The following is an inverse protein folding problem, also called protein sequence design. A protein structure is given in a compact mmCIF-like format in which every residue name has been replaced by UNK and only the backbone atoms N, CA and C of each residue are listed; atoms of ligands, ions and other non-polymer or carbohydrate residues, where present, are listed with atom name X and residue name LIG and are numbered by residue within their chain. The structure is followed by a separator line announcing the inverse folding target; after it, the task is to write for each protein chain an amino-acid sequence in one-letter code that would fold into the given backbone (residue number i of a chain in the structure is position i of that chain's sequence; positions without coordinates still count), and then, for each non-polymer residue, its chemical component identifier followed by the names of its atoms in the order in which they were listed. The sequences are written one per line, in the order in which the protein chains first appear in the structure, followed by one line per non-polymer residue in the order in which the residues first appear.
data_IF_049725326151
#
_entry.id   IF_049725326151
#
_cell.length_a   1.000
_cell.length_b   1.000
_cell.length_c   1.000
_cell.angle_alpha   90.00
_cell.angle_beta   90.00
_cell.angle_gamma   90.00
#
_symmetry.space_group_name_H-M   'P 1'
#
loop_
_entity.id
_entity.type
_entity.pdbx_description
1 polymer ?
#
# COMPACT_ATOMS: atom_id res chain seq x y z
N UNK A 1 88.45 -12.71 -1.29
CA UNK A 1 87.81 -11.60 -2.35
C UNK A 1 86.82 -11.55 -1.80
N UNK A 2 85.68 -10.52 -1.01
CA UNK A 2 86.22 -8.86 -1.29
C UNK A 2 85.95 -8.87 -3.04
N UNK A 3 84.66 -8.11 -3.45
CA UNK A 3 84.09 -6.91 -3.08
C UNK A 3 83.52 -6.61 -4.03
N UNK A 4 82.08 -5.99 -3.96
CA UNK A 4 81.77 -4.55 -4.70
C UNK A 4 80.39 -4.44 -4.88
N UNK A 5 79.24 -4.10 -4.65
CA UNK A 5 78.18 -2.86 -4.05
C UNK A 5 78.15 -2.04 -4.62
N UNK A 6 76.91 -1.36 -4.99
CA UNK A 6 76.79 -0.37 -4.88
C UNK A 6 74.94 -0.07 -4.69
N UNK A 7 74.51 0.34 -4.46
CA UNK A 7 72.94 1.39 -3.98
C UNK A 7 71.29 0.62 -4.60
N UNK A 8 70.90 0.93 -3.02
CA UNK A 8 69.45 1.28 -2.55
C UNK A 8 68.59 1.94 -3.49
N UNK A 9 67.55 2.28 -3.64
CA UNK A 9 66.23 2.75 -3.34
C UNK A 9 65.20 2.63 -4.64
N UNK A 10 63.97 2.81 -4.36
CA UNK A 10 63.07 2.95 -3.89
C UNK A 10 61.23 2.09 -3.98
N UNK A 11 60.50 2.33 -3.03
CA UNK A 11 59.28 2.37 -2.89
C UNK A 11 57.87 2.61 -4.48
N UNK A 12 56.76 1.83 -4.69
CA UNK A 12 55.33 1.47 -3.65
C UNK A 12 54.71 1.01 -4.39
N UNK A 13 53.87 -0.09 -4.25
CA UNK A 13 52.24 0.16 -4.75
C UNK A 13 51.34 -1.14 -3.83
N UNK A 14 49.90 -1.07 -3.30
CA UNK A 14 49.23 -1.87 -3.27
C UNK A 14 48.56 -2.57 -3.80
N UNK A 15 48.27 -3.91 -3.45
CA UNK A 15 46.53 -4.54 -3.68
C UNK A 15 46.08 -5.35 -2.84
N UNK A 16 45.30 -4.58 -1.95
CA UNK A 16 44.66 -5.13 -0.76
C UNK A 16 43.42 -5.98 -1.71
N UNK A 17 43.38 -7.55 -1.03
CA UNK A 17 42.52 -8.47 -1.25
C UNK A 17 41.17 -7.92 -0.87
N UNK A 18 39.97 -8.19 -1.46
CA UNK A 18 38.69 -7.76 -1.49
C UNK A 18 38.04 -9.48 -1.14
N UNK A 19 37.74 -9.61 0.08
CA UNK A 19 36.50 -10.87 0.04
C UNK A 19 35.63 -11.01 -0.24
N UNK A 20 34.90 -12.04 -0.91
CA UNK A 20 33.92 -12.24 -1.36
C UNK A 20 32.85 -12.64 -0.97
N UNK A 21 31.81 -11.96 -0.41
CA UNK A 21 30.64 -12.36 0.39
C UNK A 21 29.94 -13.38 -0.09
N UNK A 22 29.75 -14.90 0.23
CA UNK A 22 29.44 -15.85 -0.01
C UNK A 22 27.88 -15.84 0.01
N UNK A 23 27.03 -16.17 -0.76
CA UNK A 23 25.87 -16.28 -1.16
C UNK A 23 25.19 -18.08 -1.05
N UNK A 24 24.27 -18.04 -0.49
CA UNK A 24 23.60 -19.29 -0.16
C UNK A 24 22.52 -19.68 -0.86
N UNK A 25 22.60 -20.45 -1.71
CA UNK A 25 21.23 -21.04 -2.50
C UNK A 25 20.33 -21.91 -1.37
N UNK A 26 19.42 -20.91 -1.12
CA UNK A 26 17.80 -21.69 -0.71
C UNK A 26 16.97 -21.45 -1.12
N UNK A 27 16.38 -22.68 -1.97
CA UNK A 27 14.89 -22.45 -2.93
C UNK A 27 14.78 -21.63 -4.33
N UNK A 28 15.98 -21.82 -5.12
CA UNK A 28 16.13 -21.23 -6.11
C UNK A 28 16.19 -19.46 -6.29
N UNK A 29 16.18 -18.97 -4.68
CA UNK A 29 16.31 -17.39 -4.74
C UNK A 29 17.48 -17.11 -4.34
N UNK A 30 18.51 -16.21 -5.21
CA UNK A 30 19.41 -16.44 -4.30
C UNK A 30 19.12 -15.12 -2.92
N UNK A 31 19.89 -15.52 -1.76
CA UNK A 31 19.36 -15.81 -0.59
C UNK A 31 20.79 -14.87 0.19
N UNK A 32 21.27 -13.27 0.51
CA UNK A 32 21.78 -12.78 0.81
C UNK A 32 22.46 -13.18 2.44
N UNK A 33 23.21 -13.52 2.77
CA UNK A 33 23.42 -13.78 4.31
C UNK A 33 23.59 -12.37 5.31
N UNK A 34 23.59 -11.25 4.72
CA UNK A 34 23.08 -9.89 5.47
C UNK A 34 21.55 -9.18 4.90
N UNK A 35 20.82 -9.13 5.75
CA UNK A 35 19.52 -8.23 5.51
C UNK A 35 19.71 -6.93 4.83
N UNK A 36 19.05 -6.25 3.81
CA UNK A 36 19.33 -5.20 3.45
C UNK A 36 18.50 -4.04 4.28
N UNK A 37 18.37 -2.82 4.07
CA UNK A 37 18.18 -1.85 5.02
C UNK A 37 17.13 -2.12 5.74
N UNK A 38 15.95 -2.70 4.77
CA UNK A 38 14.94 -2.99 5.60
C UNK A 38 14.41 -4.58 6.26
N UNK A 39 15.36 -5.17 6.27
CA UNK A 39 15.83 -6.40 6.80
C UNK A 39 15.33 -7.49 5.94
N UNK A 40 14.84 -7.59 4.82
CA UNK A 40 15.11 -8.50 3.61
C UNK A 40 16.32 -9.07 3.04
N UNK A 41 16.63 -10.16 3.40
CA UNK A 41 17.43 -11.51 2.63
C UNK A 41 17.38 -11.28 1.43
N UNK A 42 16.42 -11.62 0.54
CA UNK A 42 15.86 -11.60 -0.54
C UNK A 42 14.59 -11.68 -1.12
N UNK A 43 13.97 -12.49 -2.27
CA UNK A 43 12.95 -12.00 -2.63
C UNK A 43 12.13 -10.47 -3.35
N UNK A 44 11.54 -11.02 -3.40
CA UNK A 44 10.70 -9.45 -4.71
C UNK A 44 10.77 -8.09 -3.94
N UNK A 45 10.71 -8.13 -2.51
CA UNK A 45 11.09 -6.72 -1.83
C UNK A 45 12.34 -6.27 -1.51
N UNK A 46 13.40 -7.39 -1.55
CA UNK A 46 15.09 -7.35 -1.52
C UNK A 46 15.56 -5.95 -2.51
N UNK A 47 15.79 -4.94 -1.57
CA UNK A 47 16.43 -3.82 -2.35
C UNK A 47 18.50 -3.59 -1.86
N UNK A 48 19.02 -3.95 -2.23
CA UNK A 48 20.38 -4.04 -1.85
C UNK A 48 20.95 -2.67 -1.89
N UNK A 49 20.24 -1.97 -3.47
CA UNK A 49 20.92 -0.95 -4.10
C UNK A 49 20.51 0.31 -2.76
N UNK A 50 21.11 1.10 -2.56
CA UNK A 50 20.99 3.05 -2.23
C UNK A 50 20.59 3.20 -3.36
N UNK A 51 18.81 3.81 -3.71
CA UNK A 51 18.80 4.21 -4.25
C UNK A 51 18.61 5.49 -3.76
N UNK A 52 18.90 7.16 -4.42
CA UNK A 52 19.72 8.18 -4.46
C UNK A 52 19.11 9.07 -3.06
N UNK A 53 19.57 8.71 -1.78
CA UNK A 53 18.90 8.99 -0.56
C UNK A 53 18.76 10.55 -0.82
N UNK A 54 17.47 10.52 -0.03
CA UNK A 54 17.35 12.31 0.30
C UNK A 54 18.14 12.54 1.02
N UNK A 55 18.77 13.79 1.13
CA UNK A 55 19.57 14.43 1.51
C UNK A 55 19.33 14.39 3.25
N UNK A 56 20.21 13.74 4.59
CA UNK A 56 20.00 13.89 5.40
C UNK A 56 19.19 15.08 6.43
N UNK A 57 19.51 16.34 5.68
CA UNK A 57 18.98 17.57 6.39
C UNK A 57 17.78 17.99 6.01
N UNK A 58 17.68 17.26 5.04
CA UNK A 58 15.63 17.24 4.67
C UNK A 58 14.86 15.91 5.00
N UNK A 59 15.60 14.75 5.49
CA UNK A 59 15.19 14.21 6.44
C UNK A 59 14.52 14.46 8.02
N UNK A 60 15.36 14.87 8.63
CA UNK A 60 15.63 16.20 9.86
C UNK A 60 14.33 16.86 9.83
N UNK A 61 14.37 17.84 8.54
CA UNK A 61 13.25 18.41 8.85
C UNK A 61 12.16 18.42 8.15
N UNK A 62 11.54 17.19 7.28
CA UNK A 62 10.48 16.57 7.78
C UNK A 62 10.13 15.77 8.72
N UNK A 63 11.20 15.44 9.61
CA UNK A 63 10.32 14.81 10.86
C UNK A 63 10.31 15.94 12.26
N UNK A 64 10.96 16.63 12.35
CA UNK A 64 10.94 17.73 13.03
C UNK A 64 9.13 17.93 12.88
N UNK A 65 8.85 18.72 11.31
CA UNK A 65 7.16 19.01 10.97
C UNK A 65 6.30 17.90 11.40
N UNK A 66 6.78 16.51 11.40
CA UNK A 66 6.07 15.13 11.47
C UNK A 66 5.77 15.54 12.88
N UNK A 67 6.79 15.26 13.77
CA UNK A 67 6.85 15.66 15.14
C UNK A 67 6.26 16.69 15.99
N UNK A 68 5.89 18.04 15.14
CA UNK A 68 5.03 19.36 15.36
C UNK A 68 3.59 18.79 15.41
N UNK A 69 3.53 18.09 14.20
CA UNK A 69 1.92 17.61 13.46
C UNK A 69 1.53 16.88 14.80
N UNK A 70 2.46 15.45 15.08
CA UNK A 70 2.22 14.37 16.10
C UNK A 70 1.14 15.30 17.36
N UNK A 71 2.56 15.67 17.80
CA UNK A 71 2.28 16.85 19.21
C UNK A 71 0.86 17.74 18.90
N UNK A 72 0.55 18.18 17.82
CA UNK A 72 -0.93 18.69 18.07
C UNK A 72 -1.81 17.58 17.35
N UNK A 73 -1.90 16.15 17.76
CA UNK A 73 -2.72 15.76 16.38
C UNK A 73 -3.95 15.97 16.48
N UNK A 74 -5.06 16.07 17.61
CA UNK A 74 -6.39 16.77 16.80
C UNK A 74 -6.36 17.79 16.05
N UNK A 75 -5.79 18.86 16.98
CA UNK A 75 -5.67 20.30 15.94
C UNK A 75 -5.39 20.04 14.03
N UNK A 76 -4.13 19.52 13.99
CA UNK A 76 -3.93 19.07 12.50
C UNK A 76 -5.04 18.23 11.94
N UNK A 77 -5.83 17.62 12.56
CA UNK A 77 -6.95 16.76 11.76
C UNK A 77 -8.02 17.25 11.71
N UNK A 78 -8.44 18.36 12.58
CA UNK A 78 -9.51 18.80 12.58
C UNK A 78 -9.32 20.24 11.56
N UNK A 79 -8.46 21.06 11.78
CA UNK A 79 -8.28 22.08 11.38
C UNK A 79 -7.10 22.15 10.02
N UNK A 80 -5.93 21.65 9.69
CA UNK A 80 -4.86 21.42 9.33
C UNK A 80 -5.22 20.05 8.17
N UNK A 81 -6.46 19.18 8.19
CA UNK A 81 -5.95 17.95 7.84
C UNK A 81 -5.16 18.02 5.78
N UNK A 82 -5.68 19.06 5.28
CA UNK A 82 -4.96 19.23 4.15
C UNK A 82 -3.39 19.43 4.06
N UNK A 83 -2.66 19.89 4.74
CA UNK A 83 -0.99 19.73 5.26
C UNK A 83 -1.08 17.73 5.58
N UNK A 84 -1.40 17.25 6.47
CA UNK A 84 -1.08 16.13 7.09
C UNK A 84 -1.13 15.32 5.50
N UNK A 85 -1.90 15.63 5.37
CA UNK A 85 -2.48 14.66 3.88
C UNK A 85 -1.41 15.09 2.51
N UNK A 86 -0.94 16.38 2.36
CA UNK A 86 0.25 17.08 1.65
C UNK A 86 1.67 16.15 2.26
N UNK A 87 1.40 16.13 3.09
CA UNK A 87 2.74 15.30 4.44
C UNK A 87 3.03 13.78 3.73
N UNK A 88 1.52 13.35 3.84
CA UNK A 88 1.79 11.67 3.74
C UNK A 88 2.11 11.52 2.12
N UNK A 89 1.47 12.35 1.35
CA UNK A 89 2.07 12.47 -0.14
C UNK A 89 3.86 12.77 -0.60
N UNK A 90 4.16 13.52 0.95
CA UNK A 90 5.54 13.63 0.17
C UNK A 90 6.56 12.57 1.23
N UNK A 91 5.71 12.02 1.66
CA UNK A 91 6.57 10.72 2.66
C UNK A 91 7.00 11.05 4.58
N UNK A 92 6.58 9.97 4.86
CA UNK A 92 6.41 10.05 6.16
C UNK A 92 8.13 8.99 6.58
N UNK A 93 8.66 10.27 7.03
CA UNK A 93 10.40 9.54 7.59
C UNK A 93 10.02 8.48 8.30
N UNK A 94 11.22 7.44 8.62
CA UNK A 94 10.95 5.77 8.83
C UNK A 94 10.80 6.74 10.50
N UNK A 95 11.28 7.12 11.19
CA UNK A 95 11.87 7.00 12.28
C UNK A 95 10.63 7.80 13.10
N UNK A 96 9.68 8.10 12.33
CA UNK A 96 8.34 8.67 12.97
C UNK A 96 6.71 8.03 12.42
N UNK A 97 7.45 6.74 11.54
CA UNK A 97 6.52 6.12 10.83
C UNK A 97 5.45 5.43 11.70
N UNK A 98 5.52 4.79 12.91
CA UNK A 98 5.00 4.41 13.63
C UNK A 98 3.64 4.98 14.16
N UNK A 99 4.66 6.42 14.99
CA UNK A 99 3.38 6.93 15.62
C UNK A 99 2.61 7.68 14.58
N UNK A 100 3.02 8.07 13.62
CA UNK A 100 2.05 8.77 12.43
C UNK A 100 0.96 7.58 11.70
N UNK A 101 1.59 6.10 11.27
CA UNK A 101 0.46 5.04 10.87
C UNK A 101 -0.50 4.78 11.96
N UNK A 102 0.28 4.60 13.47
CA UNK A 102 -0.94 4.51 14.81
C UNK A 102 -2.04 5.43 14.55
N UNK A 103 -1.90 7.01 14.38
CA UNK A 103 -2.62 8.00 14.76
C UNK A 103 -3.44 8.23 13.44
N UNK A 104 -2.70 7.83 11.95
CA UNK A 104 -3.58 7.80 10.84
C UNK A 104 -4.85 6.99 10.55
N UNK A 105 -4.37 5.52 11.49
CA UNK A 105 -5.59 4.62 11.04
C UNK A 105 -6.83 4.57 12.28
N UNK A 106 -6.27 5.18 13.54
CA UNK A 106 -6.81 5.55 14.55
C UNK A 106 -6.57 4.17 15.88
N UNK A 107 -5.58 3.59 15.28
CA UNK A 107 -5.42 2.84 16.33
C UNK A 107 -4.77 3.31 17.70
N UNK A 108 -4.02 4.11 17.69
CA UNK A 108 -3.57 5.10 19.15
C UNK A 108 -4.75 5.42 19.96
N UNK A 109 -6.30 5.75 19.13
CA UNK A 109 -7.54 5.88 19.92
C UNK A 109 -8.00 4.62 20.42
N UNK A 110 -8.24 3.72 19.63
CA UNK A 110 -8.43 2.40 20.04
C UNK A 110 -7.04 1.99 20.81
N UNK A 111 -6.44 2.15 21.43
CA UNK A 111 -5.73 1.06 22.13
C UNK A 111 -5.36 1.96 23.52
N UNK A 112 -5.91 3.69 23.68
CA UNK A 112 -6.42 4.29 24.48
C UNK A 112 -7.66 3.85 25.74
N UNK A 113 -8.58 3.32 24.74
CA UNK A 113 -10.11 2.89 24.91
C UNK A 113 -10.07 1.81 25.55
N UNK A 114 -9.35 0.77 25.18
CA UNK A 114 -9.56 -0.57 25.66
C UNK A 114 -7.66 -1.10 26.32
N UNK A 115 -7.23 -0.25 27.09
CA UNK A 115 -6.01 -0.39 27.89
C UNK A 115 -6.24 -2.18 28.18
N UNK A 116 -4.82 -2.82 28.11
CA UNK A 116 -4.76 -3.93 28.41
C UNK A 116 -5.50 -4.94 27.68
N UNK A 117 -6.30 -4.79 27.35
CA UNK A 117 -7.05 -6.00 26.12
C UNK A 117 -6.27 -6.76 25.62
N UNK A 118 -5.20 -6.15 24.57
CA UNK A 118 -4.43 -7.22 24.11
C UNK A 118 -3.50 -8.03 24.65
N UNK A 119 -3.20 -7.46 25.45
CA UNK A 119 -2.67 -8.39 27.29
C UNK A 119 -3.26 -9.61 27.75
N UNK A 120 -5.01 -9.17 27.86
CA UNK A 120 -5.56 -10.32 27.94
C UNK A 120 -6.39 -11.29 26.81
N UNK A 121 -6.16 -10.80 25.77
CA UNK A 121 -6.80 -11.44 24.50
C UNK A 121 -5.34 -12.64 24.12
N UNK A 122 -4.18 -12.61 24.39
CA UNK A 122 -3.08 -13.32 23.90
C UNK A 122 -3.21 -14.21 25.15
N UNK A 123 -3.79 -14.24 26.21
CA UNK A 123 -3.68 -15.28 27.44
C UNK A 123 -4.72 -15.75 27.05
N UNK A 124 -6.27 -15.45 26.99
CA UNK A 124 -7.02 -16.33 26.19
C UNK A 124 -7.08 -17.42 25.60
N UNK A 125 -8.16 -18.15 25.31
CA UNK A 125 -7.67 -19.55 24.50
C UNK A 125 -8.41 -18.95 23.01
N UNK A 126 -8.10 -19.75 22.09
CA UNK A 126 -8.15 -18.41 20.39
C UNK A 126 -9.15 -20.00 19.79
N UNK A 127 -10.32 -20.05 19.47
CA UNK A 127 -10.60 -21.21 18.51
C UNK A 127 -9.57 -21.89 17.82
N UNK A 128 -9.74 -23.37 18.09
CA UNK A 128 -8.59 -24.62 17.55
C UNK A 128 -8.06 -24.59 15.79
N UNK A 129 -9.68 -23.69 15.13
CA UNK A 129 -9.37 -23.97 13.66
C UNK A 129 -8.61 -22.52 13.39
N UNK A 130 -9.03 -21.77 13.80
CA UNK A 130 -7.95 -20.43 13.58
C UNK A 130 -6.85 -20.54 14.32
N UNK A 131 -6.53 -20.85 14.94
CA UNK A 131 -5.50 -21.06 15.38
C UNK A 131 -3.92 -22.06 14.87
N UNK A 132 -4.65 -23.41 14.29
CA UNK A 132 -4.02 -24.35 13.42
C UNK A 132 -3.74 -23.08 12.06
N UNK A 133 -5.14 -22.71 11.46
CA UNK A 133 -4.66 -21.70 10.28
C UNK A 133 -3.99 -20.74 9.82
N UNK A 134 -3.69 -19.88 11.01
CA UNK A 134 -2.92 -19.38 11.70
C UNK A 134 -0.97 -20.11 11.54
N UNK A 135 -0.83 -20.91 12.43
CA UNK A 135 0.31 -21.97 12.48
C UNK A 135 0.70 -21.85 11.00
N UNK A 136 -0.44 -22.49 10.23
CA UNK A 136 0.31 -22.53 9.01
C UNK A 136 0.53 -21.85 7.90
N UNK A 137 -0.54 -20.66 8.25
CA UNK A 137 0.75 -19.61 7.84
C UNK A 137 1.81 -18.47 7.82
N UNK A 138 1.98 -18.64 9.27
CA UNK A 138 3.58 -18.12 9.94
C UNK A 138 4.57 -18.28 8.54
N UNK A 139 4.89 -19.27 7.87
CA UNK A 139 6.36 -19.63 7.42
C UNK A 139 5.85 -19.32 6.12
N UNK A 140 4.86 -18.63 5.49
CA UNK A 140 4.80 -18.17 4.02
C UNK A 140 4.67 -16.43 4.46
N UNK A 141 4.54 -15.98 5.48
CA UNK A 141 4.46 -14.43 5.79
C UNK A 141 6.81 -14.02 5.82
N UNK A 142 6.32 -13.06 4.47
CA UNK A 142 7.66 -12.42 4.56
C UNK A 142 8.56 -13.56 5.31
N UNK A 143 9.46 -15.01 4.24
CA UNK A 143 10.10 -15.80 5.02
C UNK A 143 11.64 -15.36 4.41
N UNK A 144 11.76 -14.37 3.87
CA UNK A 144 13.03 -13.65 3.59
C UNK A 144 13.00 -12.80 4.54
N UNK A 145 12.84 -12.21 5.41
CA UNK A 145 13.28 -11.43 6.40
C UNK A 145 13.28 -11.53 7.22
N UNK A 146 14.10 -11.27 8.31
CA UNK A 146 15.14 -11.31 9.61
C UNK A 146 14.23 -11.65 10.41
N UNK A 147 13.06 -11.09 11.04
CA UNK A 147 11.95 -11.03 11.92
C UNK A 147 11.13 -12.51 11.56
N UNK A 148 11.10 -12.87 10.61
CA UNK A 148 10.37 -13.99 10.13
C UNK A 148 11.12 -15.31 9.68
N UNK A 149 11.93 -15.46 9.25
CA UNK A 149 12.81 -16.27 8.88
C UNK A 149 12.72 -17.52 9.93
N UNK A 150 12.22 -18.93 9.61
CA UNK A 150 12.33 -20.01 10.25
C UNK A 150 12.60 -19.98 11.97
N UNK A 151 11.88 -20.03 13.05
CA UNK A 151 12.62 -20.14 14.37
C UNK A 151 12.71 -18.73 14.66
N UNK A 152 12.04 -17.47 13.80
CA UNK A 152 12.60 -16.11 14.38
C UNK A 152 11.29 -15.45 15.52
N UNK A 153 11.89 -14.98 16.66
CA UNK A 153 10.96 -14.39 17.53
C UNK A 153 9.77 -13.89 16.67
N UNK A 154 10.01 -12.75 15.09
CA UNK A 154 8.88 -12.05 14.74
C UNK A 154 7.81 -13.09 14.28
N UNK A 155 7.67 -14.45 14.24
CA UNK A 155 6.64 -15.77 14.23
C UNK A 155 5.67 -15.67 15.33
N UNK A 156 6.88 -15.87 16.14
CA UNK A 156 5.76 -15.82 17.57
C UNK A 156 4.93 -14.71 17.91
N UNK A 157 5.68 -13.80 17.40
CA UNK A 157 4.51 -11.96 17.74
C UNK A 157 3.27 -11.98 16.70
N UNK A 158 3.60 -12.63 15.32
CA UNK A 158 2.79 -12.42 14.36
C UNK A 158 1.93 -13.50 14.38
N UNK A 159 2.29 -14.78 15.27
CA UNK A 159 0.72 -15.60 16.06
C UNK A 159 -0.10 -15.00 16.97
N UNK A 160 0.63 -13.90 17.79
CA UNK A 160 -0.20 -13.30 19.03
C UNK A 160 -0.61 -12.24 18.18
N UNK A 161 -0.29 -11.48 17.68
CA UNK A 161 -1.54 -10.83 16.88
C UNK A 161 -2.28 -11.08 16.33
N UNK A 162 -2.28 -12.18 15.29
CA UNK A 162 -3.60 -12.71 14.72
C UNK A 162 -4.32 -13.44 15.64
N UNK A 163 -4.28 -14.31 16.65
CA UNK A 163 -5.21 -14.61 17.59
C UNK A 163 -5.59 -14.03 18.38
N UNK A 164 -4.55 -12.97 19.09
CA UNK A 164 -5.52 -11.82 19.54
C UNK A 164 -6.99 -11.22 18.80
N UNK A 165 -6.55 -10.81 17.10
CA UNK A 165 -7.48 -10.24 16.17
C UNK A 165 -8.57 -11.70 16.10
N UNK A 166 -8.64 -12.76 16.17
CA UNK A 166 -9.28 -13.49 15.62
C UNK A 166 -10.36 -13.71 16.65
N UNK A 167 -9.56 -13.63 18.33
CA UNK A 167 -10.99 -13.80 19.66
C UNK A 167 -11.61 -12.54 19.64
N UNK A 168 -11.26 -11.39 19.25
CA UNK A 168 -11.72 -9.90 19.32
C UNK A 168 -12.72 -9.47 18.67
N UNK A 169 -12.61 -10.02 17.34
CA UNK A 169 -13.55 -10.13 15.88
C UNK A 169 -13.86 -11.59 15.89
N UNK A 170 -14.33 -12.06 16.64
CA UNK A 170 -14.87 -13.82 16.99
C UNK A 170 -16.06 -13.86 15.25
N UNK A 171 -16.43 -13.03 15.17
CA UNK A 171 -18.13 -13.23 14.25
C UNK A 171 -16.78 -12.91 12.50
N UNK A 172 -16.12 -12.50 12.32
CA UNK A 172 -15.22 -12.53 11.19
C UNK A 172 -14.10 -13.64 11.09
N UNK A 173 -13.42 -14.02 12.18
CA UNK A 173 -11.99 -14.71 13.10
C UNK A 173 -10.67 -14.43 12.13
N UNK A 174 -10.35 -15.35 12.14
CA UNK A 174 -9.03 -15.28 10.78
C UNK A 174 -9.19 -15.56 9.04
N UNK A 175 -8.75 -14.43 8.76
CA UNK A 175 -8.64 -14.59 7.45
C UNK A 175 -7.29 -14.69 6.52
N UNK A 176 -6.70 -15.81 6.38
CA UNK A 176 -5.42 -15.76 5.70
C UNK A 176 -4.75 -14.11 5.11
N UNK A 177 -5.20 -13.50 4.44
CA UNK A 177 -5.22 -12.34 4.03
C UNK A 177 -4.78 -11.03 4.82
N UNK A 178 -5.00 -11.55 6.17
CA UNK A 178 -4.71 -10.71 7.29
C UNK A 178 -3.74 -11.22 7.54
N UNK A 179 -2.75 -12.40 7.61
CA UNK A 179 -1.24 -12.30 7.76
C UNK A 179 -0.10 -11.83 7.27
N UNK A 180 -0.53 -11.14 5.68
CA UNK A 180 0.49 -9.92 5.25
C UNK A 180 0.84 -9.16 5.82
N UNK A 181 -0.91 -8.24 6.23
CA UNK A 181 -0.71 -6.76 7.12
C UNK A 181 -0.49 -7.05 8.31
N UNK A 182 -0.76 -7.99 9.03
CA UNK A 182 -0.15 -7.79 11.01
C UNK A 182 1.41 -8.09 10.36
N UNK A 183 2.10 -8.89 9.53
CA UNK A 183 3.83 -9.40 9.07
C UNK A 183 4.33 -7.29 8.93
N UNK A 184 3.75 -6.72 7.81
CA UNK A 184 3.93 -5.71 7.85
C UNK A 184 3.53 -4.86 8.45
N UNK A 185 3.01 -4.65 9.40
CA UNK A 185 2.75 -3.79 10.66
C UNK A 185 4.03 -4.12 11.66
N UNK A 186 4.57 -5.49 11.80
CA UNK A 186 5.25 -5.50 13.08
C UNK A 186 6.78 -5.16 12.92
N UNK A 187 6.60 -4.85 11.04
CA UNK A 187 8.04 -4.91 10.48
C UNK A 187 8.20 -3.23 11.00
N UNK A 188 7.34 -2.52 11.57
CA UNK A 188 7.13 -1.05 11.79
C UNK A 188 7.13 -0.65 13.17
N UNK A 189 6.34 -2.01 14.08
CA UNK A 189 5.95 -1.31 15.37
C UNK A 189 6.00 -2.58 16.71
N UNK A 190 5.99 -2.22 17.37
CA UNK A 190 5.52 -3.66 18.55
C UNK A 190 4.65 -3.89 18.36
N UNK A 191 4.02 -5.38 19.10
CA UNK A 191 2.89 -6.29 19.08
C UNK A 191 1.59 -5.64 19.04
N UNK A 192 2.04 -4.60 20.20
CA UNK A 192 0.32 -4.18 20.99
C UNK A 192 -0.05 -3.18 19.80
N UNK A 193 0.95 -1.70 18.92
CA UNK A 193 0.23 -1.17 18.17
C UNK A 193 -0.06 -1.60 16.77
N UNK A 194 0.57 -2.70 16.36
CA UNK A 194 0.77 -3.30 15.39
C UNK A 194 -1.36 -4.09 15.02
N UNK A 195 -0.87 -4.67 16.38
CA UNK A 195 -2.51 -5.39 17.10
C UNK A 195 -3.70 -4.18 16.93
N UNK A 196 -3.74 -3.09 17.43
CA UNK A 196 -4.59 -2.08 17.17
C UNK A 196 -4.24 -1.34 15.93
N UNK A 197 -3.30 -0.95 15.21
CA UNK A 197 -3.68 -1.09 13.66
C UNK A 197 -4.43 -1.99 12.48
N UNK A 198 -4.05 -3.12 12.74
CA UNK A 198 -4.59 -4.16 12.24
C UNK A 198 -6.26 -4.34 12.40
N UNK A 199 -7.03 -3.93 14.00
CA UNK A 199 -8.16 -3.52 14.15
C UNK A 199 -8.87 -2.64 13.67
N UNK A 200 -8.14 -1.16 13.62
CA UNK A 200 -8.72 0.02 12.84
C UNK A 200 -8.71 -0.16 11.01
N UNK A 201 -7.25 -0.89 10.75
CA UNK A 201 -7.76 -1.07 9.15
C UNK A 201 -8.66 -1.83 8.53
N UNK A 202 -8.91 -3.13 9.65
CA UNK A 202 -9.88 -4.27 9.45
C UNK A 202 -11.70 -3.44 9.73
N UNK A 203 -11.77 -2.80 10.52
CA UNK A 203 -12.75 -1.93 10.64
C UNK A 203 -13.00 -0.77 10.12
N UNK A 204 -12.20 0.16 9.96
CA UNK A 204 -12.49 1.38 8.85
C UNK A 204 -12.29 1.10 7.46
N UNK A 205 -11.55 0.25 7.01
CA UNK A 205 -11.26 0.41 5.58
C UNK A 205 -11.41 -0.80 5.18
N UNK A 206 -11.03 -1.90 5.59
CA UNK A 206 -11.43 -3.55 5.25
C UNK A 206 -12.65 -3.55 5.51
N UNK A 207 -13.98 -3.08 6.00
CA UNK A 207 -14.98 -3.70 6.19
C UNK A 207 -15.83 -4.76 5.38
N UNK A 208 -15.86 -5.53 5.77
CA UNK A 208 -16.88 -6.74 4.44
C UNK A 208 -16.15 -7.81 3.86
N UNK A 209 -14.85 -7.03 3.66
CA UNK A 209 -13.73 -7.64 2.61
C UNK A 209 -13.53 -9.22 3.59
N UNK A 210 -13.25 -9.33 4.95
CA UNK A 210 -12.73 -10.56 5.59
C UNK A 210 -14.17 -11.73 5.66
N UNK A 211 -15.34 -11.36 5.16
CA UNK A 211 -16.38 -11.77 5.79
C UNK A 211 -16.77 -13.05 4.44
N UNK A 212 -17.53 -14.01 4.96
CA UNK A 212 -17.85 -15.20 3.97
C UNK A 212 -18.39 -14.47 2.54
N UNK A 213 -18.00 -15.44 1.74
CA UNK A 213 -18.81 -15.41 0.40
C UNK A 213 -17.98 -13.84 -0.19
N UNK A 214 -16.96 -12.66 0.91
CA UNK A 214 -16.04 -11.62 0.10
C UNK A 214 -16.99 -11.00 -0.59
N UNK A 215 -18.78 -10.98 -0.34
CA UNK A 215 -19.97 -9.69 -0.99
C UNK A 215 -19.03 -7.77 -1.56
N UNK A 216 -18.53 -7.64 -0.22
CA UNK A 216 -17.45 -6.45 -0.30
C UNK A 216 -16.94 -6.26 -1.69
N UNK A 217 -15.71 -6.72 -1.48
CA UNK A 217 -14.77 -7.72 -2.82
C UNK A 217 -14.89 -7.73 -3.63
N UNK A 218 -16.12 -8.30 -3.76
CA UNK A 218 -17.00 -8.49 -5.02
C UNK A 218 -17.38 -7.15 -5.65
N UNK A 219 -18.38 -6.66 -5.10
CA UNK A 219 -18.88 -5.32 -5.02
C UNK A 219 -17.49 -4.23 -5.39
N UNK A 220 -16.38 -4.12 -5.01
CA UNK A 220 -15.57 -2.99 -5.51
C UNK A 220 -14.75 -3.63 -6.32
N UNK A 221 -14.51 -4.93 -6.57
CA UNK A 221 -14.36 -5.80 -8.43
C UNK A 221 -14.95 -4.90 -9.34
N UNK A 222 -16.42 -4.82 -9.51
CA UNK A 222 -17.29 -4.20 -10.28
C UNK A 222 -16.81 -2.92 -10.17
N UNK A 223 -16.81 -2.21 -8.88
CA UNK A 223 -16.33 -0.76 -9.31
C UNK A 223 -15.13 -0.49 -9.98
N UNK A 224 -14.07 -0.75 -9.52
CA UNK A 224 -12.64 -1.24 -10.03
C UNK A 224 -12.83 -1.53 -11.97
N UNK A 225 -13.66 -1.94 -12.28
CA UNK A 225 -14.08 -2.28 -13.39
C UNK A 225 -14.34 -1.36 -14.17
N UNK A 226 -15.66 -1.00 -13.59
CA UNK A 226 -16.37 0.24 -14.34
C UNK A 226 -15.61 1.98 -14.37
N UNK A 227 -14.76 1.73 -13.28
CA UNK A 227 -14.00 2.78 -13.58
C UNK A 227 -12.55 2.50 -14.36
N UNK A 228 -11.97 1.31 -14.30
CA UNK A 228 -11.12 0.62 -15.71
C UNK A 228 -12.05 1.32 -17.05
N UNK A 229 -12.71 1.14 -17.66
CA UNK A 229 -13.72 1.60 -18.79
C UNK A 229 -13.85 2.93 -19.43
N UNK A 230 -13.29 3.68 -18.04
CA UNK A 230 -13.24 5.53 -18.42
C UNK A 230 -11.49 5.49 -18.22
N UNK A 231 -11.29 5.03 -17.37
CA UNK A 231 -9.40 5.40 -17.45
C UNK A 231 -8.70 4.62 -18.64
N UNK A 232 -9.27 3.76 -19.12
CA UNK A 232 -8.34 2.63 -19.94
C UNK A 232 -9.33 2.42 -20.50
N UNK A 233 -10.04 2.46 -21.28
CA UNK A 233 -11.31 1.83 -22.26
C UNK A 233 -10.36 0.72 -23.03
N UNK A 234 -8.97 0.78 -23.74
CA UNK A 234 -8.32 -0.32 -24.02
C UNK A 234 -8.63 -1.44 -23.21
N UNK A 235 -7.86 -1.44 -21.69
CA UNK A 235 -7.36 -2.19 -21.37
C UNK A 235 -9.26 -3.10 -20.58
N UNK A 236 -10.26 -2.23 -20.32
CA UNK A 236 -11.54 -2.40 -20.11
C UNK A 236 -12.04 -3.77 -21.49
N UNK A 237 -11.56 -3.64 -22.58
CA UNK A 237 -12.04 -3.94 -23.86
C UNK A 237 -11.76 -5.40 -23.99
N UNK A 238 -10.10 -5.49 -23.84
CA UNK A 238 -9.30 -6.41 -23.46
C UNK A 238 -9.93 -7.48 -22.47
N UNK A 239 -10.13 -7.27 -21.33
CA UNK A 239 -10.68 -8.19 -19.88
C UNK A 239 -12.33 -8.37 -20.65
N UNK A 240 -12.41 -7.39 -20.98
CA UNK A 240 -14.45 -8.39 -21.12
C UNK A 240 -14.25 -9.11 -22.81
N UNK A 241 -13.64 -8.58 -23.59
CA UNK A 241 -12.87 -9.90 -24.71
C UNK A 241 -12.64 -11.33 -23.65
N UNK A 242 -11.25 -11.28 -23.19
CA UNK A 242 -11.64 -12.29 -22.17
C UNK A 242 -12.32 -12.84 -20.90
N UNK A 243 -13.00 -12.64 -20.76
CA UNK A 243 -14.18 -12.81 -19.98
C UNK A 243 -13.56 -12.52 -18.45
N UNK A 244 -12.15 -11.55 -18.57
CA UNK A 244 -11.79 -11.61 -17.06
C UNK A 244 -12.57 -10.69 -16.05
N UNK A 245 -13.13 -11.58 -14.79
CA UNK A 245 -13.75 -11.30 -13.60
C UNK A 245 -12.84 -10.62 -12.63
N UNK A 246 -13.11 -9.50 -12.41
CA UNK A 246 -11.68 -8.78 -11.38
C UNK A 246 -11.42 -9.85 -10.32
N UNK A 247 -12.27 -10.56 -9.25
CA UNK A 247 -11.81 -11.44 -8.50
C UNK A 247 -10.87 -12.56 -8.38
N UNK A 248 -10.42 -12.41 -9.98
CA UNK A 248 -9.31 -13.25 -10.41
C UNK A 248 -8.10 -12.59 -10.44
N UNK A 249 -7.75 -11.37 -10.33
CA UNK A 249 -6.48 -10.74 -10.32
C UNK A 249 -6.43 -9.74 -9.34
N UNK A 250 -7.46 -8.83 -8.63
CA UNK A 250 -7.35 -7.59 -7.65
C UNK A 250 -7.66 -8.50 -6.03
N UNK A 251 -7.90 -9.50 -5.43
CA UNK A 251 -8.29 -10.49 -4.57
C UNK A 251 -7.28 -10.08 -3.65
N UNK A 252 -5.73 -10.28 -4.12
CA UNK A 252 -4.31 -10.56 -3.31
C UNK A 252 -4.40 -8.71 -3.10
N UNK A 253 -4.50 -7.97 -4.20
CA UNK A 253 -4.07 -6.60 -4.22
C UNK A 253 -5.10 -6.00 -2.84
N UNK A 254 -6.26 -6.05 -2.56
CA UNK A 254 -7.53 -5.59 -2.10
C UNK A 254 -7.31 -6.47 -0.56
N UNK A 255 -7.40 -7.48 -0.29
CA UNK A 255 -7.42 -8.37 0.84
C UNK A 255 -6.29 -7.94 1.27
N UNK A 256 -5.04 -7.95 1.15
CA UNK A 256 -3.59 -7.90 1.58
C UNK A 256 -2.67 -6.60 1.29
N UNK A 257 -3.69 -5.16 0.95
CA UNK A 257 -3.54 -3.73 0.64
C UNK A 257 -2.30 -3.76 -0.38
N UNK A 258 -1.65 -4.45 -0.86
CA UNK A 258 -0.89 -4.48 -1.85
C UNK A 258 0.55 -4.77 -1.46
N UNK A 259 0.59 -5.32 0.27
CA UNK A 259 1.92 -5.93 1.23
C UNK A 259 2.37 -6.89 0.18
N UNK A 260 1.92 -7.52 -0.91
CA UNK A 260 2.19 -9.47 -1.28
C UNK A 260 2.92 -8.74 -2.42
N UNK A 261 1.93 -7.12 -3.36
CA UNK A 261 2.73 -7.34 -4.90
C UNK A 261 3.29 -5.81 -5.18
N UNK A 262 3.51 -5.25 -4.13
CA UNK A 262 4.43 -4.20 -4.51
C UNK A 262 5.66 -4.10 -3.83
N UNK A 263 6.67 -3.69 -4.64
CA UNK A 263 8.46 -3.46 -3.91
C UNK A 263 8.19 -2.61 -2.51
N UNK A 264 9.32 -2.71 -2.01
CA UNK A 264 9.18 -2.38 -0.85
C UNK A 264 8.83 -1.44 -0.58
N UNK A 265 9.54 -0.17 -1.19
CA UNK A 265 9.97 1.48 -0.96
C UNK A 265 8.38 1.51 -1.35
N UNK A 266 7.76 1.48 -2.91
CA UNK A 266 6.75 1.33 -3.19
C UNK A 266 5.30 1.61 -2.22
N UNK A 267 5.61 0.39 -1.46
CA UNK A 267 4.34 -0.45 -0.92
C UNK A 267 4.46 0.54 0.36
N UNK A 268 5.40 1.49 1.13
CA UNK A 268 5.18 2.67 2.02
C UNK A 268 4.89 3.93 1.93
N UNK A 269 5.24 4.23 0.63
CA UNK A 269 4.23 5.31 0.26
C UNK A 269 2.69 5.01 0.14
N UNK A 270 2.62 3.82 -0.47
CA UNK A 270 1.12 3.78 -0.70
C UNK A 270 0.41 3.46 0.55
N UNK A 271 1.10 3.22 1.70
CA UNK A 271 0.77 3.18 3.31
C UNK A 271 0.67 4.14 3.97
N UNK A 272 1.37 4.98 3.24
CA UNK A 272 1.73 6.36 3.89
C UNK A 272 0.15 7.47 3.66
N UNK A 273 0.05 7.03 2.14
CA UNK A 273 -1.23 8.07 1.55
C UNK A 273 -2.78 6.88 2.10
N UNK A 274 -2.61 5.63 1.71
CA UNK A 274 -3.49 4.98 2.29
C UNK A 274 -4.10 5.18 3.91
N UNK A 275 -3.18 5.15 4.50
CA UNK A 275 -3.95 5.11 5.63
C UNK A 275 -4.33 6.99 6.65
N UNK A 276 -4.17 7.57 5.56
CA UNK A 276 -4.60 8.96 5.53
C UNK A 276 -5.46 9.29 4.89
N UNK A 277 -5.75 8.76 3.45
CA UNK A 277 -7.03 9.33 2.44
C UNK A 277 -7.77 8.42 2.05
N UNK A 278 -7.57 6.92 2.69
CA UNK A 278 -8.40 6.03 2.75
C UNK A 278 -8.10 4.76 1.65
N UNK A 279 -9.58 3.92 1.72
CA UNK A 279 -9.86 3.01 0.42
C UNK A 279 -9.47 3.69 -1.20
N UNK A 280 -10.05 5.12 -1.54
CA UNK A 280 -9.46 5.26 -3.03
C UNK A 280 -7.98 5.19 -2.94
N UNK A 281 -7.32 5.28 -2.35
CA UNK A 281 -5.68 5.25 -2.84
C UNK A 281 -5.55 3.34 -3.63
N UNK A 282 -6.46 2.25 -2.74
CA UNK A 282 -6.32 0.88 -3.45
C UNK A 282 -6.67 1.18 -4.42
N UNK A 283 -7.93 1.81 -4.37
CA UNK A 283 -8.75 1.52 -5.87
C UNK A 283 -7.49 2.36 -7.12
N UNK A 284 -7.13 3.33 -6.63
CA UNK A 284 -6.13 4.58 -7.74
C UNK A 284 -4.70 3.48 -7.99
N UNK A 285 -4.31 2.98 -7.09
CA UNK A 285 -3.29 2.14 -7.30
C UNK A 285 -3.89 0.80 -8.53
N UNK A 286 -4.78 -0.06 -8.10
CA UNK A 286 -5.18 -0.94 -9.30
C UNK A 286 -5.54 -0.06 -10.52
N UNK A 287 -5.90 0.38 -10.78
CA UNK A 287 -6.43 1.24 -12.15
C UNK A 287 -4.88 1.86 -12.81
N UNK A 288 -3.85 2.15 -11.99
CA UNK A 288 -2.57 2.04 -12.69
C UNK A 288 -1.55 0.77 -13.03
N UNK A 289 -1.81 0.06 -12.42
CA UNK A 289 -1.16 -1.08 -12.54
C UNK A 289 -1.94 -2.04 -13.54
N UNK A 290 -3.35 -1.70 -13.73
CA UNK A 290 -4.36 -2.51 -14.99
C UNK A 290 -3.85 -1.55 -15.97
N UNK A 291 -3.73 -0.22 -16.07
CA UNK A 291 -3.56 0.32 -16.78
C UNK A 291 -2.00 0.38 -17.63
N UNK A 292 -1.05 0.31 -16.59
CA UNK A 292 0.45 0.19 -17.16
C UNK A 292 0.38 -1.09 -17.39
N UNK A 293 -0.25 -2.20 -16.80
CA UNK A 293 -0.47 -3.78 -17.93
C UNK A 293 -1.35 -3.88 -19.42
N UNK A 294 -1.82 -3.03 -19.08
CA UNK A 294 -3.01 -3.28 -20.60
C UNK A 294 -3.54 -2.12 -21.54
N UNK A 295 -2.81 -1.21 -20.63
CA UNK A 295 -3.92 0.28 -21.13
C UNK A 295 -3.03 0.45 -22.80
N UNK A 296 -2.26 -0.28 -23.48
CA UNK A 296 -2.22 0.04 -24.94
C UNK A 296 -2.26 -0.93 -25.87
N UNK A 297 -2.78 -0.57 -26.99
CA UNK A 297 -2.94 -2.05 -27.74
C UNK A 297 -2.01 -2.99 -28.04
N UNK A 298 -0.84 -2.47 -28.37
CA UNK A 298 0.69 -3.30 -28.10
C UNK A 298 0.91 -3.97 -27.22
N UNK A 299 0.61 -3.94 -25.80
CA UNK A 299 0.41 -4.58 -24.77
C UNK A 299 -0.62 -5.62 -25.00
N UNK A 300 -2.09 -5.40 -25.00
CA UNK A 300 -2.94 -6.46 -25.03
C UNK A 300 -2.42 -7.69 -26.36
N UNK A 301 -1.91 -6.85 -27.21
CA UNK A 301 -1.47 -7.61 -28.32
C UNK A 301 -0.54 -8.60 -27.80
N UNK A 302 0.12 -8.79 -27.22
CA UNK A 302 0.98 -9.92 -26.28
C UNK A 302 0.38 -10.47 -25.34
N UNK A 303 -0.62 -10.30 -24.96
CA UNK A 303 -1.54 -11.50 -24.09
C UNK A 303 -2.97 -11.78 -24.83
N UNK A 304 -2.56 -12.35 -25.79
CA UNK A 304 -3.44 -12.49 -26.60
C UNK A 304 -5.02 -13.71 -26.00
N UNK A 305 -4.49 -14.51 -24.90
CA UNK A 305 -5.65 -15.22 -23.96
C UNK A 305 -5.71 -14.63 -22.50
N UNK A 306 -6.59 -15.70 -22.23
CA UNK A 306 -7.33 -15.03 -20.59
C UNK A 306 -6.00 -15.71 -20.18
N UNK A 307 -5.10 -16.91 -20.36
CA UNK A 307 -3.94 -16.99 -19.13
C UNK A 307 -2.60 -15.92 -19.45
N UNK A 308 -2.27 -15.42 -20.53
CA UNK A 308 -1.11 -14.50 -20.30
C UNK A 308 -1.82 -13.28 -19.45
N UNK A 309 -3.33 -13.08 -20.61
CA UNK A 309 -3.57 -11.66 -19.46
C UNK A 309 -3.81 -12.16 -17.73
N UNK A 310 -3.93 -13.00 -17.45
CA UNK A 310 -4.00 -12.93 -15.75
C UNK A 310 -2.91 -12.56 -15.27
N UNK A 311 -1.26 -13.92 -16.26
CA UNK A 311 -0.18 -13.81 -16.28
C UNK A 311 0.21 -11.89 -15.51
N UNK A 312 0.42 -11.32 -16.45
CA UNK A 312 0.72 -9.89 -16.32
C UNK A 312 -0.28 -8.96 -15.23
N UNK A 313 -1.39 -9.39 -15.26
CA UNK A 313 -1.76 -8.59 -14.07
C UNK A 313 -1.31 -9.50 -12.44
N UNK A 314 -1.20 -10.92 -12.22
CA UNK A 314 -0.34 -11.22 -11.13
C UNK A 314 0.91 -10.77 -10.77
N UNK A 315 1.14 -10.19 -11.93
CA UNK A 315 3.09 -10.02 -11.92
C UNK A 315 2.91 -8.96 -12.87
N UNK A 316 2.66 -7.59 -12.50
CA UNK A 316 2.84 -6.59 -13.28
C UNK A 316 4.57 -6.26 -13.57
N UNK A 317 4.82 -5.60 -14.22
CA UNK A 317 6.17 -5.05 -14.69
C UNK A 317 6.65 -4.33 -13.71
N UNK A 318 8.00 -4.46 -13.43
CA UNK A 318 8.67 -3.32 -12.05
C UNK A 318 8.72 -2.54 -12.44
N UNK A 319 8.81 -1.87 -13.42
CA UNK A 319 8.58 -0.34 -13.77
C UNK A 319 7.43 0.50 -13.54
N UNK A 320 6.23 -0.20 -13.51
CA UNK A 320 5.01 0.37 -13.47
C UNK A 320 4.62 -0.18 -11.76
N UNK A 321 5.09 -0.37 -10.79
CA UNK A 321 5.81 -0.77 -9.48
C UNK A 321 6.70 -0.11 -8.73
N UNK A 322 7.17 0.75 -9.71
CA UNK A 322 8.18 1.57 -8.51
C UNK A 322 7.43 2.96 -8.02
N UNK A 323 8.27 3.26 -7.17
CA UNK A 323 7.75 4.22 -6.25
C UNK A 323 8.01 5.74 -7.08
N UNK A 324 8.75 6.22 -7.58
CA UNK A 324 8.43 7.16 -8.24
C UNK A 324 7.80 7.35 -9.13
N UNK A 325 6.61 5.86 -10.38
CA UNK A 325 5.96 5.68 -11.12
C UNK A 325 4.89 5.79 -10.24
N UNK A 326 4.39 5.22 -9.44
CA UNK A 326 3.35 4.89 -8.97
C UNK A 326 2.55 6.29 -7.64
N UNK A 327 3.69 7.13 -7.10
CA UNK A 327 3.35 8.23 -6.46
C UNK A 327 3.31 9.46 -7.32
N UNK A 328 4.37 9.54 -8.64
CA UNK A 328 4.04 10.74 -9.46
C UNK A 328 2.39 10.42 -9.90
N UNK A 329 1.98 8.67 -10.61
CA UNK A 329 0.62 8.42 -10.82
C UNK A 329 -0.10 9.20 -10.28
N UNK A 330 0.15 8.70 -8.68
CA UNK A 330 -1.17 8.71 -8.05
C UNK A 330 -1.48 10.32 -7.41
N UNK A 331 -0.32 11.36 -7.66
CA UNK A 331 -0.03 12.98 -7.43
C UNK A 331 -0.80 13.49 -8.32
N UNK A 332 -0.31 12.93 -9.77
CA UNK A 332 -0.57 13.87 -10.86
C UNK A 332 -1.64 13.03 -11.58
N UNK A 333 -2.52 12.23 -10.95
CA UNK A 333 -3.85 11.42 -12.39
C UNK A 333 -4.84 12.40 -12.54
N UNK A 334 -4.79 13.71 -12.99
CA UNK A 334 -5.93 14.47 -13.16
C UNK A 334 -7.00 14.37 -13.36
N UNK A 335 -7.29 12.52 -14.26
CA UNK A 335 -8.19 12.10 -14.79
C UNK A 335 -9.10 11.43 -13.99
N UNK A 336 -8.19 11.03 -12.63
CA UNK A 336 -9.65 10.47 -11.60
C UNK A 336 -10.57 11.83 -11.37
N UNK A 337 -9.91 12.62 -11.14
CA UNK A 337 -10.62 14.54 -10.55
C UNK A 337 -11.65 14.64 -11.70
N UNK A 338 -11.25 14.36 -13.15
CA UNK A 338 -12.47 14.46 -14.45
C UNK A 338 -13.56 13.49 -14.12
N UNK A 339 -13.20 12.18 -13.93
CA UNK A 339 -14.19 10.55 -13.96
C UNK A 339 -15.12 10.85 -12.58
N UNK A 340 -14.58 10.97 -10.94
CA UNK A 340 -15.05 11.40 -9.91
C UNK A 340 -16.23 13.05 -10.36
N UNK A 341 -15.72 14.00 -11.43
CA UNK A 341 -16.56 15.04 -11.14
C UNK A 341 -17.64 15.07 -12.15
N UNK A 342 -17.68 14.05 -12.57
CA UNK A 342 -18.66 14.53 -14.11
C UNK A 342 -19.75 13.98 -13.94
N UNK A 343 -21.12 14.30 -13.78
CA UNK A 343 -22.51 14.36 -12.83
C UNK A 343 -23.34 13.54 -14.10
N UNK A 344 -22.26 12.04 -14.62
CA UNK A 344 -23.79 10.82 -15.21
C UNK A 344 -23.67 9.70 -14.61
N UNK A 345 -22.96 9.19 -13.42
CA UNK A 345 -22.47 8.61 -12.99
C UNK A 345 -23.01 8.50 -11.41
N UNK A 346 -23.49 9.41 -11.08
CA UNK A 346 -24.18 9.73 -9.55
C UNK A 346 -25.53 9.27 -10.08
N UNK A 347 -26.30 8.84 -10.88
CA UNK A 347 -27.69 8.23 -10.81
C UNK A 347 -27.97 7.01 -11.29
N UNK A 348 -27.10 6.11 -12.27
CA UNK A 348 -27.47 5.35 -12.44
C UNK A 348 -27.06 3.93 -11.17
N UNK A 349 -26.30 4.24 -10.67
CA UNK A 349 -25.76 2.80 -9.02
C UNK A 349 -26.49 3.91 -7.85
N UNK A 350 -27.51 2.85 -7.35
CA UNK A 350 -28.47 3.08 -6.39
C UNK A 350 -28.10 4.00 -5.00
N UNK A 351 -29.11 5.06 -5.06
CA UNK A 351 -28.68 5.84 -4.20
C UNK A 351 -28.46 6.30 -2.65
N UNK A 352 -28.32 4.76 -2.10
CA UNK A 352 -28.10 4.17 -0.75
C UNK A 352 -26.81 4.06 -1.00
N UNK A 353 -26.41 3.20 -1.28
CA UNK A 353 -24.94 2.82 -1.77
C UNK A 353 -23.94 3.26 -2.02
N UNK A 354 -23.67 3.86 -3.29
CA UNK A 354 -22.70 5.18 -3.34
C UNK A 354 -22.53 6.36 -2.57
N UNK A 355 -23.65 6.92 -1.98
CA UNK A 355 -23.83 7.72 -0.78
C UNK A 355 -22.88 7.13 0.78
N UNK A 356 -23.08 5.60 0.85
CA UNK A 356 -22.26 5.52 2.05
C UNK A 356 -20.62 5.31 1.77
N UNK A 357 -20.41 4.72 0.57
CA UNK A 357 -19.24 4.62 0.34
C UNK A 357 -18.30 5.44 -0.75
N UNK A 358 -18.99 6.90 -0.92
CA UNK A 358 -18.88 8.60 -0.86
C UNK A 358 -18.07 9.08 0.15
N UNK A 359 -18.90 9.02 1.31
CA UNK A 359 -18.97 8.80 3.05
C UNK A 359 -17.56 8.26 2.99
N UNK A 360 -17.10 7.42 2.89
CA UNK A 360 -16.04 6.69 2.90
C UNK A 360 -14.62 7.37 2.20
N UNK A 361 -15.30 7.95 1.21
CA UNK A 361 -13.68 7.87 0.20
C UNK A 361 -13.00 9.84 0.31
N UNK A 362 -13.93 10.14 1.78
CA UNK A 362 -13.29 11.57 2.29
C UNK A 362 -13.09 12.45 0.59
N UNK A 363 -14.05 13.22 0.36
CA UNK A 363 -14.14 14.34 -1.03
C UNK A 363 -14.92 15.16 -0.07
N UNK A 364 -14.78 15.85 0.28
CA UNK A 364 -16.00 16.96 0.89
C UNK A 364 -17.23 17.55 0.45
N UNK A 365 -18.24 17.80 1.55
CA UNK A 365 -19.23 17.88 0.13
C UNK A 365 -19.37 19.71 -0.35
N UNK A 366 -18.15 20.68 0.18
CA UNK A 366 -18.12 21.74 0.08
C UNK A 366 -17.35 22.70 -1.46
N UNK A 367 -16.58 20.84 -1.67
CA UNK A 367 -15.73 20.47 -3.22
C UNK A 367 -16.89 20.13 -4.42
N UNK A 368 -17.95 19.50 -3.81
CA UNK A 368 -19.02 19.76 -4.60
C UNK A 368 -19.70 20.27 -4.89
N UNK A 369 -20.31 21.28 -3.63
CA UNK A 369 -21.11 22.37 -4.02
C UNK A 369 -20.27 23.64 -4.56
N UNK A 370 -19.27 23.76 -4.50
CA UNK A 370 -18.51 24.92 -5.63
C UNK A 370 -18.03 24.49 -6.94
N UNK A 371 -18.07 23.13 -7.55
CA UNK A 371 -18.13 22.78 -8.84
C UNK A 371 -19.03 23.03 -9.13
N UNK A 372 -20.35 22.54 -8.49
CA UNK A 372 -21.86 23.18 -9.22
C UNK A 372 -21.67 24.47 -8.98
N UNK A 373 -21.49 24.92 -8.42
CA UNK A 373 -21.88 26.70 -8.32
C UNK A 373 -21.60 26.97 -9.43
N UNK A 374 -20.02 26.90 -9.66
CA UNK A 374 -18.99 27.30 -10.92
C UNK A 374 -19.87 26.47 -12.22
N UNK A 375 -20.42 25.45 -12.30
CA UNK A 375 -20.51 25.15 -13.81
C UNK A 375 -22.31 25.73 -14.20
N UNK A 376 -23.18 25.99 -12.97
CA UNK A 376 -24.14 26.69 -13.13
C UNK A 376 -23.79 28.54 -13.44
N UNK A 377 -23.05 28.99 -13.27
CA UNK A 377 -22.41 30.01 -13.69
C UNK A 377 -22.08 30.30 -15.24
N UNK A 378 -21.51 29.09 -15.58
CA UNK A 378 -21.28 29.61 -16.27
C UNK A 378 -22.09 28.69 -17.76
N UNK A 379 -22.83 27.95 -17.42
CA UNK A 379 -24.27 28.00 -18.35
C UNK A 379 -24.93 29.11 -18.30
N UNK A 380 -25.27 29.62 -17.34
CA UNK A 380 -25.76 31.19 -17.34
C UNK A 380 -25.02 31.86 -18.32
N UNK A 381 -24.18 32.03 -18.47
CA UNK A 381 -22.86 33.09 -19.02
C UNK A 381 -23.14 32.40 -20.62
N UNK A 382 -23.00 31.58 -20.89
CA UNK A 382 -22.98 30.74 -22.17
C UNK A 382 -24.28 30.71 -22.72
N UNK A 383 -25.74 30.80 -22.16
CA UNK A 383 -26.83 31.36 -22.78
C UNK A 383 -27.12 32.71 -22.57
N UNK A 384 -26.45 33.41 -21.68
CA UNK A 384 -26.04 34.92 -22.29
C UNK A 384 -25.75 35.62 -23.74
N UNK A 385 -24.34 34.73 -24.19
CA UNK A 385 -23.53 35.24 -24.83
C UNK A 385 -24.46 34.22 -26.39
N UNK A 386 -25.26 33.13 -25.70
CA UNK A 386 -25.89 32.81 -27.15
C UNK A 386 -27.67 33.52 -27.61
N UNK A 387 -27.77 34.26 -26.41
CA UNK A 387 -28.97 35.17 -26.56
C UNK A 387 -28.23 36.61 -27.23
N UNK A 388 -27.52 36.84 -26.82
CA UNK A 388 -26.67 38.23 -27.48
C UNK A 388 -26.29 38.02 -28.69
N UNK A 389 -25.86 36.68 -29.03
CA UNK A 389 -25.71 36.67 -30.89
C UNK A 389 -26.58 36.19 -32.01
N UNK A 390 -28.20 36.31 -31.36
CA UNK A 390 -29.27 35.97 -32.19
C UNK A 390 -30.28 37.10 -32.26
N UNK A 391 -29.59 38.30 -31.38
CA UNK A 391 -30.31 39.44 -31.64
C UNK A 391 -29.30 40.26 -32.45
#
# INVERSE_FOLDING_TARGET
MAASVVSYNDEEELNAETESEASSIYQGSVISTVPDRHGFLGGSQYSPERKQSIPPDVILRRERKWIQMLNNWNLFMTTNYHKVRERCRKGIPPSVRLRAWLNLCGGQLLMNENSNLYEELIKRPGDPKYIEDIKKDLHRQFPHHEMFVENAPGQQELFQVLKAYSILNSKVGYCQAQAPIAAFLLMHMPAVQAFWCLVAICDKYLIGYYSQGMETLLRDGDILFALLKRISPVAYRHLKKQKMEPILYMTEWFLCVYTRTLPWESILRIWDMFLCEGVKVIFKVGLILLKGSLGRTSLTKCCPTTYETLQVLRNPSQHIMEEEVLVYQLTNYYILYRVFSNSRLYYILSVTFLMLQIQRLNLSEEDFEYEHQRQMLKRKAAEKETANRTD
#
